data_IF_350996369097
#
_entry.id   IF_350996369097
#
_cell.length_a   1.000
_cell.length_b   1.000
_cell.length_c   1.000
_cell.angle_alpha   90.00
_cell.angle_beta   90.00
_cell.angle_gamma   90.00
#
_symmetry.space_group_name_H-M   'P 1'
#
loop_
_entity.id
_entity.type
_entity.pdbx_description
1 polymer ?
#
# COMPACT_ATOMS: atom_id res chain seq x y z
N UNK A 1 12.00 -32.87 -48.84
CA UNK A 1 12.09 -31.94 -48.09
C UNK A 1 10.88 -31.64 -47.28
N UNK A 2 11.03 -31.57 -45.74
CA UNK A 2 9.44 -31.61 -44.99
C UNK A 2 10.16 -30.44 -43.77
N UNK A 3 9.47 -29.44 -43.42
CA UNK A 3 9.51 -28.11 -42.62
C UNK A 3 9.55 -29.23 -41.30
N UNK A 4 10.88 -28.04 -40.10
CA UNK A 4 10.89 -28.16 -39.05
C UNK A 4 9.96 -27.78 -37.85
N UNK A 5 9.83 -28.78 -37.15
CA UNK A 5 8.18 -28.60 -35.98
C UNK A 5 9.20 -27.55 -35.26
N UNK A 6 9.12 -26.60 -35.01
CA UNK A 6 9.70 -25.65 -34.01
C UNK A 6 8.68 -25.98 -32.61
N UNK A 7 9.41 -26.41 -31.59
CA UNK A 7 8.36 -26.79 -30.14
C UNK A 7 8.33 -25.20 -29.55
N UNK A 8 6.66 -25.75 -28.93
CA UNK A 8 6.52 -24.48 -28.19
C UNK A 8 6.80 -24.55 -26.82
N UNK A 9 7.80 -23.77 -26.53
CA UNK A 9 8.75 -23.40 -25.25
C UNK A 9 7.26 -22.96 -23.97
N UNK A 10 7.20 -24.26 -23.12
CA UNK A 10 6.15 -23.55 -22.06
C UNK A 10 6.56 -22.67 -21.03
N UNK A 11 6.37 -21.47 -21.02
CA UNK A 11 6.68 -20.40 -20.26
C UNK A 11 6.48 -20.93 -18.79
N UNK A 12 5.21 -21.40 -18.35
CA UNK A 12 5.05 -21.47 -17.11
C UNK A 12 6.55 -22.51 -16.34
N UNK A 13 7.20 -23.28 -16.60
CA UNK A 13 8.69 -23.89 -16.10
C UNK A 13 9.43 -22.73 -16.04
N UNK A 14 9.52 -21.63 -16.71
CA UNK A 14 10.53 -20.56 -16.42
C UNK A 14 10.38 -19.43 -14.86
N UNK A 15 9.02 -19.63 -14.90
CA UNK A 15 8.86 -18.54 -13.44
C UNK A 15 8.91 -18.81 -12.54
N UNK A 16 8.48 -20.59 -12.35
CA UNK A 16 8.40 -21.15 -11.03
C UNK A 16 10.25 -21.21 -10.76
N UNK A 17 10.82 -21.74 -12.11
CA UNK A 17 12.66 -21.69 -11.78
C UNK A 17 13.09 -20.54 -10.74
N UNK A 18 12.75 -19.12 -11.79
CA UNK A 18 12.92 -17.98 -11.16
C UNK A 18 13.04 -18.00 -9.76
N UNK A 19 11.35 -18.31 -9.50
CA UNK A 19 10.78 -18.14 -7.86
C UNK A 19 11.68 -18.49 -7.20
N UNK A 20 11.99 -20.20 -7.27
CA UNK A 20 12.76 -20.68 -6.44
C UNK A 20 14.24 -20.29 -6.39
N UNK A 21 14.90 -20.07 -7.32
CA UNK A 21 16.27 -19.31 -7.21
C UNK A 21 16.08 -18.12 -6.23
N UNK A 22 15.21 -17.38 -6.64
CA UNK A 22 15.06 -15.78 -5.45
C UNK A 22 14.91 -16.37 -4.57
N UNK A 23 14.04 -17.18 -3.62
CA UNK A 23 13.75 -17.96 -2.67
C UNK A 23 14.72 -18.29 -1.91
N UNK A 24 15.14 -19.33 -2.73
CA UNK A 24 16.74 -20.07 -2.42
C UNK A 24 17.79 -19.30 -1.94
N UNK A 25 17.93 -17.67 -2.11
CA UNK A 25 18.71 -16.93 -2.31
C UNK A 25 18.82 -16.03 -0.90
N UNK A 26 17.71 -15.74 -0.39
CA UNK A 26 17.50 -15.03 0.80
C UNK A 26 16.56 -15.42 1.57
N UNK A 27 16.43 -16.75 2.19
CA UNK A 27 15.88 -17.45 3.46
C UNK A 27 15.50 -16.88 4.51
N UNK A 28 15.77 -15.34 4.91
CA UNK A 28 15.58 -14.27 5.47
C UNK A 28 14.25 -13.59 5.14
N UNK A 29 13.76 -13.53 4.11
CA UNK A 29 12.71 -12.83 3.79
C UNK A 29 11.16 -13.56 3.65
N UNK A 30 11.51 -15.35 3.93
CA UNK A 30 10.42 -16.04 3.42
C UNK A 30 10.45 -16.58 4.99
N UNK A 31 10.84 -16.81 6.27
CA UNK A 31 11.23 -17.13 7.50
C UNK A 31 9.34 -16.87 8.19
N UNK A 32 8.81 -15.75 7.70
CA UNK A 32 8.04 -14.72 8.74
C UNK A 32 6.96 -15.44 7.89
N UNK A 33 6.32 -16.11 7.03
CA UNK A 33 4.87 -16.11 5.86
C UNK A 33 4.89 -17.40 6.10
N UNK A 34 4.03 -17.96 6.94
CA UNK A 34 3.66 -19.49 7.16
C UNK A 34 2.80 -20.15 5.54
N UNK A 35 2.47 -19.09 4.82
CA UNK A 35 1.86 -19.74 3.64
C UNK A 35 2.96 -19.81 2.43
N UNK A 36 3.96 -19.26 2.67
CA UNK A 36 5.16 -19.93 2.31
C UNK A 36 6.04 -21.29 2.26
N UNK A 37 5.92 -21.31 3.75
CA UNK A 37 6.17 -22.67 3.90
C UNK A 37 5.66 -23.71 3.53
N UNK A 38 4.13 -23.63 3.37
CA UNK A 38 3.53 -24.92 3.07
C UNK A 38 3.56 -25.19 1.66
N UNK A 39 3.82 -24.21 0.27
CA UNK A 39 4.36 -24.37 -0.49
C UNK A 39 5.60 -25.09 -0.65
N UNK A 40 7.00 -24.40 -0.09
CA UNK A 40 7.57 -25.11 -0.31
C UNK A 40 7.87 -26.44 0.24
N UNK A 41 7.10 -27.61 1.17
CA UNK A 41 7.00 -28.41 1.63
C UNK A 41 6.33 -29.43 0.83
N UNK A 42 5.16 -28.88 0.03
CA UNK A 42 4.42 -29.92 -0.96
C UNK A 42 5.56 -29.63 -2.09
N UNK A 43 6.38 -28.54 -2.27
CA UNK A 43 7.69 -28.76 -3.65
C UNK A 43 8.45 -29.90 -2.97
N UNK A 44 9.17 -30.07 -1.86
CA UNK A 44 9.80 -30.72 -1.67
C UNK A 44 9.02 -32.68 -1.14
N UNK A 45 7.87 -32.25 -1.03
CA UNK A 45 7.10 -33.95 -1.14
C UNK A 45 7.23 -34.59 -2.56
N UNK A 46 7.50 -33.30 -3.68
CA UNK A 46 7.12 -33.96 -4.54
C UNK A 46 8.43 -34.11 -5.94
N UNK A 47 9.14 -33.88 -4.75
CA UNK A 47 10.98 -33.96 -5.63
C UNK A 47 11.49 -35.72 -5.07
N UNK A 48 10.57 -36.66 -4.49
CA UNK A 48 10.85 -37.81 -4.06
C UNK A 48 11.07 -38.82 -5.04
N UNK A 49 10.82 -38.60 -6.50
CA UNK A 49 10.53 -39.06 -7.43
C UNK A 49 11.58 -38.71 -8.01
N UNK A 50 12.91 -39.40 -8.69
CA UNK A 50 14.14 -39.20 -8.94
C UNK A 50 14.13 -38.36 -10.49
N UNK A 51 14.81 -37.26 -10.33
CA UNK A 51 14.79 -36.18 -11.15
C UNK A 51 15.63 -36.73 -12.57
N UNK A 52 14.57 -36.90 -13.79
CA UNK A 52 14.89 -36.76 -14.78
C UNK A 52 16.46 -36.80 -15.50
N UNK A 53 17.23 -37.62 -15.78
CA UNK A 53 18.66 -36.88 -16.03
C UNK A 53 18.77 -36.02 -16.80
N UNK A 54 17.77 -35.89 -17.85
CA UNK A 54 17.56 -35.08 -18.89
C UNK A 54 18.16 -33.07 -17.98
N UNK A 55 17.51 -33.30 -16.81
CA UNK A 55 17.35 -31.96 -15.81
C UNK A 55 18.70 -31.85 -15.43
N UNK A 56 19.41 -33.09 -15.00
CA UNK A 56 20.86 -32.29 -14.36
C UNK A 56 22.02 -32.00 -15.21
N UNK A 57 21.49 -32.67 -16.96
CA UNK A 57 22.58 -32.06 -17.97
C UNK A 57 22.32 -30.44 -18.23
N UNK A 58 20.94 -29.74 -17.91
CA UNK A 58 21.27 -28.56 -18.32
C UNK A 58 21.50 -27.37 -17.12
N UNK A 59 21.76 -28.20 -15.76
CA UNK A 59 21.89 -27.26 -14.74
C UNK A 59 24.28 -27.29 -14.43
N UNK A 60 24.57 -28.39 -15.41
CA UNK A 60 25.51 -28.31 -15.72
C UNK A 60 26.49 -27.61 -16.32
N UNK A 61 25.84 -26.99 -17.37
CA UNK A 61 25.57 -25.53 -18.53
C UNK A 61 25.76 -24.53 -18.24
N UNK A 62 25.27 -24.11 -16.83
CA UNK A 62 25.66 -22.85 -16.32
C UNK A 62 26.28 -22.37 -15.69
N UNK A 63 27.63 -23.57 -15.36
CA UNK A 63 28.82 -23.32 -14.35
C UNK A 63 29.80 -22.31 -14.89
N UNK A 64 29.38 -21.69 -16.22
CA UNK A 64 30.72 -21.04 -16.82
C UNK A 64 30.40 -19.71 -16.36
N UNK A 65 29.29 -19.41 -15.63
CA UNK A 65 28.40 -18.07 -15.70
C UNK A 65 28.94 -17.45 -14.47
N UNK A 66 29.58 -18.58 -13.88
CA UNK A 66 29.68 -17.55 -12.00
C UNK A 66 30.83 -17.14 -11.47
N UNK A 67 31.90 -16.79 -12.55
CA UNK A 67 33.03 -15.94 -12.52
C UNK A 67 32.89 -14.57 -12.18
N UNK A 68 31.67 -13.97 -12.89
CA UNK A 68 31.89 -12.57 -12.78
C UNK A 68 30.97 -11.26 -12.23
N UNK A 69 29.95 -12.39 -12.16
CA UNK A 69 28.57 -11.58 -11.49
C UNK A 69 28.12 -11.32 -9.97
N UNK A 70 28.83 -12.91 -9.71
CA UNK A 70 28.79 -13.00 -8.03
C UNK A 70 29.00 -12.40 -6.71
N UNK A 71 30.88 -12.00 -7.63
CA UNK A 71 31.49 -11.47 -6.72
C UNK A 71 30.88 -9.95 -6.54
N UNK A 72 30.49 -9.44 -7.42
CA UNK A 72 29.31 -7.96 -7.15
C UNK A 72 28.72 -8.02 -6.48
N UNK A 73 28.25 -9.16 -6.08
CA UNK A 73 26.92 -9.15 -4.95
C UNK A 73 27.31 -9.31 -3.92
N UNK A 74 28.65 -9.90 -3.79
CA UNK A 74 28.73 -9.77 -2.10
C UNK A 74 29.73 -8.67 -1.57
N UNK A 75 30.53 -8.48 -2.27
CA UNK A 75 31.19 -6.97 -2.03
C UNK A 75 30.47 -5.86 -1.54
N UNK A 76 29.20 -5.91 -2.17
CA UNK A 76 27.91 -5.06 -1.40
C UNK A 76 27.57 -5.29 0.10
N UNK A 77 27.37 -6.73 0.25
CA UNK A 77 27.36 -6.99 1.48
C UNK A 77 27.83 -6.74 2.72
N UNK A 78 29.24 -6.42 2.39
CA UNK A 78 30.42 -5.87 3.73
C UNK A 78 30.51 -4.16 3.61
N UNK A 79 30.12 -3.27 2.59
CA UNK A 79 30.46 -2.02 3.10
C UNK A 79 29.11 -1.00 3.51
N UNK A 80 28.00 -1.57 4.14
CA UNK A 80 26.87 -0.59 4.59
C UNK A 80 26.34 -1.49 5.85
N UNK A 81 27.25 -0.76 6.86
CA UNK A 81 27.33 -0.93 8.00
C UNK A 81 26.79 0.16 9.48
N UNK A 82 26.31 1.35 8.25
CA UNK A 82 25.82 2.39 9.19
C UNK A 82 24.13 2.35 8.87
N UNK A 83 23.28 1.30 9.69
CA UNK A 83 22.02 1.23 9.32
C UNK A 83 21.45 2.18 10.37
N UNK A 84 21.17 3.35 9.34
CA UNK A 84 20.36 4.69 9.56
C UNK A 84 19.18 4.12 10.01
N UNK A 85 18.94 4.37 11.82
CA UNK A 85 17.82 3.67 12.60
C UNK A 85 16.82 4.41 11.64
N UNK A 86 15.83 3.11 11.10
CA UNK A 86 15.12 3.49 10.55
C UNK A 86 13.61 4.35 11.33
N UNK A 87 13.53 5.46 10.46
CA UNK A 87 12.61 6.49 11.64
C UNK A 87 11.43 6.01 11.45
N UNK A 88 11.37 5.64 13.03
CA UNK A 88 10.10 5.40 13.38
C UNK A 88 8.85 6.27 12.74
N UNK A 89 7.72 5.81 11.96
CA UNK A 89 6.97 6.78 11.74
C UNK A 89 6.33 8.33 12.38
N UNK A 90 6.50 9.09 12.66
CA UNK A 90 6.82 10.41 12.96
C UNK A 90 4.99 10.11 13.36
N UNK A 91 5.00 9.29 14.36
CA UNK A 91 3.31 9.78 14.99
C UNK A 91 3.42 11.14 15.63
N UNK A 92 2.02 11.55 14.95
CA UNK A 92 1.13 12.54 15.00
C UNK A 92 0.69 12.47 16.21
N UNK A 93 0.91 12.81 17.70
CA UNK A 93 0.57 12.84 18.68
C UNK A 93 -0.57 13.60 18.72
N UNK A 94 -1.99 12.63 18.78
CA UNK A 94 -3.25 13.88 18.31
C UNK A 94 -3.61 13.55 19.31
N UNK A 95 -4.38 14.85 20.04
CA UNK A 95 -5.13 15.20 21.29
C UNK A 95 -5.84 13.59 21.09
N UNK A 96 -5.92 13.15 22.16
CA UNK A 96 -6.82 11.78 22.70
C UNK A 96 -8.61 12.06 22.24
N UNK A 97 -8.93 13.36 22.32
CA UNK A 97 -10.04 13.54 21.98
C UNK A 97 -10.70 13.45 20.39
N UNK A 98 -9.40 14.16 19.83
CA UNK A 98 -9.23 13.58 18.16
C UNK A 98 -9.38 12.50 17.71
N UNK A 99 -8.62 12.27 18.27
CA UNK A 99 -8.50 10.18 18.40
C UNK A 99 -9.61 9.32 18.21
N UNK A 100 -10.00 9.72 19.44
CA UNK A 100 -11.51 8.62 19.57
C UNK A 100 -12.35 9.18 18.67
N UNK A 101 -12.79 10.39 18.47
CA UNK A 101 -13.62 10.69 17.37
C UNK A 101 -13.02 10.12 16.11
N UNK A 102 -11.39 10.43 15.58
CA UNK A 102 -11.02 9.66 14.45
C UNK A 102 -11.65 7.64 14.35
N UNK A 103 -11.75 7.62 16.01
CA UNK A 103 -12.01 5.79 16.12
C UNK A 103 -13.05 5.86 15.73
N UNK A 104 -14.38 6.31 15.89
CA UNK A 104 -15.74 6.35 15.74
C UNK A 104 -15.80 5.64 14.40
N UNK A 105 -15.57 6.45 13.38
CA UNK A 105 -15.91 6.33 11.97
C UNK A 105 -14.95 4.96 11.81
N UNK A 106 -15.90 4.42 11.43
CA UNK A 106 -14.84 2.96 10.99
C UNK A 106 -14.06 2.77 9.69
N UNK A 107 -15.00 3.56 9.05
CA UNK A 107 -15.00 3.09 7.55
C UNK A 107 -14.56 4.70 6.67
N UNK A 108 -14.12 4.72 5.32
CA UNK A 108 -14.51 5.98 4.91
C UNK A 108 -15.49 6.46 4.12
N UNK A 109 -16.46 7.27 4.16
CA UNK A 109 -17.83 7.02 3.35
C UNK A 109 -18.10 7.99 2.10
N UNK A 110 -16.89 8.67 1.97
CA UNK A 110 -16.63 9.41 0.77
C UNK A 110 -15.35 9.08 -0.23
N UNK A 111 -15.46 8.68 -1.20
CA UNK A 111 -13.85 8.40 -1.75
C UNK A 111 -14.13 9.31 -2.98
N UNK A 112 -12.83 10.29 -3.32
CA UNK A 112 -12.64 11.05 -4.37
C UNK A 112 -11.52 10.01 -5.49
N UNK A 113 -12.07 10.09 -6.66
CA UNK A 113 -10.91 9.24 -7.52
C UNK A 113 -10.39 10.39 -8.14
N UNK A 114 -9.39 9.67 -9.58
CA UNK A 114 -8.38 10.73 -9.54
C UNK A 114 -8.90 11.67 -10.40
N UNK A 115 -9.98 11.59 -11.05
CA UNK A 115 -10.72 12.61 -12.08
C UNK A 115 -10.92 14.14 -11.34
N UNK A 116 -10.20 14.29 -10.00
CA UNK A 116 -10.34 15.34 -9.23
C UNK A 116 -11.50 15.60 -8.44
N UNK A 117 -11.77 16.77 -7.88
CA UNK A 117 -12.53 17.33 -7.10
C UNK A 117 -13.90 17.80 -7.97
N UNK A 118 -15.09 17.12 -7.88
CA UNK A 118 -16.83 17.67 -8.89
C UNK A 118 -17.69 18.37 -7.86
N UNK A 119 -18.23 18.82 -8.61
CA UNK A 119 -19.46 19.69 -6.98
C UNK A 119 -20.40 18.79 -6.87
N UNK A 120 -20.85 17.26 -7.21
CA UNK A 120 -20.87 16.47 -6.80
C UNK A 120 -20.50 15.56 -5.48
N UNK A 121 -19.56 15.44 -5.78
CA UNK A 121 -18.38 15.44 -4.20
C UNK A 121 -18.67 16.32 -2.93
N UNK A 122 -18.47 18.04 -3.73
CA UNK A 122 -19.13 18.67 -2.56
C UNK A 122 -20.42 18.48 -1.73
N UNK A 123 -21.45 18.38 -2.83
CA UNK A 123 -22.84 17.83 -2.65
C UNK A 123 -22.73 16.79 -1.36
N UNK A 124 -22.06 15.58 -1.79
CA UNK A 124 -22.10 14.47 -1.16
C UNK A 124 -22.19 14.61 0.32
N UNK A 125 -20.38 15.44 0.15
CA UNK A 125 -19.99 15.68 1.35
C UNK A 125 -21.01 16.59 2.76
N UNK A 126 -21.53 17.73 1.82
CA UNK A 126 -22.30 18.28 2.97
C UNK A 126 -23.85 17.38 3.47
N UNK A 127 -24.45 16.38 2.58
CA UNK A 127 -25.70 15.51 2.80
C UNK A 127 -24.91 14.79 4.00
N UNK A 128 -23.94 14.08 4.02
CA UNK A 128 -23.23 13.16 4.75
C UNK A 128 -22.86 13.66 6.30
N UNK A 129 -22.37 15.38 6.12
CA UNK A 129 -22.23 15.83 7.05
C UNK A 129 -23.59 16.14 7.35
N UNK A 130 -24.36 16.52 7.47
CA UNK A 130 -26.33 17.03 7.59
C UNK A 130 -26.42 16.15 8.71
N UNK A 131 -25.76 14.25 8.09
CA UNK A 131 -26.67 13.29 8.58
C UNK A 131 -25.75 12.92 9.89
N UNK A 132 -24.24 12.68 9.55
CA UNK A 132 -23.48 12.50 10.70
C UNK A 132 -22.62 12.96 11.41
N UNK A 133 -22.30 14.49 11.24
CA UNK A 133 -22.01 15.30 11.98
C UNK A 133 -20.04 14.58 11.60
N UNK A 134 -19.61 14.13 11.40
CA UNK A 134 -18.18 13.32 11.20
C UNK A 134 -18.07 12.57 10.08
N UNK A 135 -17.23 12.82 9.15
CA UNK A 135 -17.04 12.25 7.81
C UNK A 135 -15.51 12.38 7.34
N UNK A 136 -15.52 10.30 7.29
CA UNK A 136 -14.08 10.74 6.37
C UNK A 136 -14.11 10.35 5.27
N UNK A 137 -12.97 11.33 4.61
CA UNK A 137 -12.96 11.24 3.25
C UNK A 137 -11.70 10.61 2.86
N UNK A 138 -11.20 9.58 1.76
CA UNK A 138 -10.52 9.24 1.27
C UNK A 138 -10.16 9.73 -0.28
N UNK A 139 -8.96 10.35 -0.02
CA UNK A 139 -8.26 11.17 -2.04
C UNK A 139 -7.54 9.71 -2.34
N UNK A 140 -8.10 9.68 -3.69
CA UNK A 140 -7.17 8.43 -4.59
C UNK A 140 -6.72 9.37 -5.46
N UNK A 141 -5.73 10.50 -5.45
CA UNK A 141 -4.97 11.10 -5.82
C UNK A 141 -3.66 10.71 -6.22
N UNK A 142 -3.49 10.32 -7.48
CA UNK A 142 -1.49 10.05 -7.78
C UNK A 142 -0.43 11.02 -7.68
N UNK A 143 -0.81 12.05 -7.83
CA UNK A 143 0.41 13.47 -7.29
C UNK A 143 0.90 13.10 -6.35
N UNK A 144 2.46 12.65 -6.51
CA UNK A 144 3.26 13.09 -5.32
C UNK A 144 3.75 14.03 -4.57
N UNK A 145 3.25 15.59 -5.83
CA UNK A 145 3.91 16.76 -4.26
C UNK A 145 2.27 17.97 -4.15
N UNK A 146 0.84 17.46 -4.26
CA UNK A 146 0.27 18.05 -3.64
C UNK A 146 -0.17 17.94 -2.74
N UNK A 147 -0.25 18.64 -2.04
CA UNK A 147 -0.47 18.99 -0.41
C UNK A 147 -2.03 18.33 -0.40
N UNK A 148 -1.88 17.02 0.66
CA UNK A 148 -3.38 17.35 0.49
C UNK A 148 -4.82 18.10 1.23
N UNK A 149 -4.00 18.98 2.08
CA UNK A 149 -4.99 19.96 2.64
C UNK A 149 -5.24 21.28 1.48
N UNK A 150 -4.42 21.04 0.00
CA UNK A 150 -5.04 21.75 -0.96
C UNK A 150 -6.19 21.45 -1.27
N UNK A 151 -6.34 20.29 -1.75
CA UNK A 151 -7.61 19.51 -2.16
C UNK A 151 -8.61 19.41 -0.76
N UNK A 152 -8.43 19.27 -0.15
CA UNK A 152 -9.30 19.24 1.36
C UNK A 152 -10.05 20.43 1.64
N UNK A 153 -9.01 21.53 1.69
CA UNK A 153 -9.54 23.33 1.12
C UNK A 153 -10.43 23.53 0.08
N UNK A 154 -9.58 23.08 -1.49
CA UNK A 154 -10.91 23.44 -2.65
C UNK A 154 -12.13 22.51 -2.00
N UNK A 155 -11.84 21.22 -1.76
CA UNK A 155 -13.62 20.60 -1.84
C UNK A 155 -14.42 21.38 -0.36
N UNK A 156 -13.71 22.33 0.69
CA UNK A 156 -14.98 23.18 1.38
C UNK A 156 -15.36 24.02 0.44
N UNK A 157 -14.03 25.03 -0.40
CA UNK A 157 -14.56 25.90 -1.16
C UNK A 157 -16.05 25.88 -2.54
N UNK A 158 -15.61 24.25 -2.49
CA UNK A 158 -16.82 24.65 -3.90
C UNK A 158 -18.46 23.76 -2.70
N UNK A 159 -18.20 23.20 -1.46
CA UNK A 159 -19.26 22.57 -0.62
C UNK A 159 -19.78 24.27 -0.02
N UNK A 160 -18.50 25.45 -0.05
CA UNK A 160 -19.39 26.31 0.40
C UNK A 160 -20.22 27.53 -0.65
N UNK A 161 -19.71 26.96 -1.87
CA UNK A 161 -19.86 27.65 -3.17
C UNK A 161 -21.46 27.36 -3.70
N UNK A 162 -22.05 25.94 -2.85
CA UNK A 162 -23.28 25.24 -3.34
C UNK A 162 -24.27 25.59 -2.37
N UNK A 163 -23.53 25.44 -0.94
CA UNK A 163 -24.60 25.56 0.09
C UNK A 163 -23.90 27.07 1.09
N UNK A 164 -23.75 28.18 1.57
CA UNK A 164 -23.11 29.32 2.18
C UNK A 164 -23.86 29.51 3.53
N UNK A 165 -25.14 29.02 3.60
CA UNK A 165 -26.11 29.32 4.88
C UNK A 165 -25.48 28.12 5.69
N UNK A 166 -25.49 27.08 5.56
CA UNK A 166 -25.05 25.65 6.66
C UNK A 166 -23.70 25.50 7.27
N UNK A 167 -22.75 25.67 6.30
CA UNK A 167 -21.38 25.28 6.20
C UNK A 167 -20.18 26.40 6.44
N UNK A 168 -20.42 27.53 6.76
CA UNK A 168 -19.53 28.78 7.19
C UNK A 168 -18.34 28.39 7.72
N UNK A 169 -18.72 27.15 8.59
CA UNK A 169 -17.72 26.89 9.84
C UNK A 169 -17.08 25.48 9.67
N UNK A 170 -17.01 24.30 8.32
CA UNK A 170 -16.99 23.52 8.09
C UNK A 170 -15.38 23.90 8.00
N UNK A 171 -14.50 22.82 9.50
CA UNK A 171 -12.81 22.92 9.06
C UNK A 171 -12.27 21.14 8.81
N UNK A 172 -11.84 21.55 7.72
CA UNK A 172 -11.38 20.02 7.50
C UNK A 172 -9.98 20.21 8.66
N UNK A 173 -10.27 18.81 9.39
CA UNK A 173 -9.43 18.42 10.55
C UNK A 173 -8.83 17.03 9.73
N UNK A 174 -7.34 17.39 9.21
CA UNK A 174 -6.49 16.54 9.12
C UNK A 174 -5.87 15.61 10.16
N UNK A 175 -5.77 14.50 10.29
CA UNK A 175 -5.70 13.56 10.78
C UNK A 175 -4.37 12.97 10.77
N UNK A 176 -3.98 12.27 9.44
CA UNK A 176 -3.19 11.32 9.39
C UNK A 176 -2.96 11.60 7.96
N UNK A 177 -1.71 11.83 7.69
CA UNK A 177 -0.67 11.55 6.41
C UNK A 177 0.28 10.40 6.80
N UNK A 178 -0.63 8.86 6.67
CA UNK A 178 0.08 7.63 7.22
C UNK A 178 0.47 7.63 5.26
N UNK A 179 1.71 7.37 5.04
CA UNK A 179 2.21 7.21 3.82
C UNK A 179 1.35 6.95 2.75
N UNK A 180 0.49 5.57 2.83
CA UNK A 180 -0.45 5.03 2.06
C UNK A 180 -1.93 5.37 2.44
N UNK A 181 -2.56 6.21 3.55
CA UNK A 181 -4.17 6.56 3.65
C UNK A 181 -4.26 8.04 3.75
N UNK A 182 -4.55 8.60 2.06
CA UNK A 182 -4.79 10.23 2.02
C UNK A 182 -6.41 10.12 2.59
N UNK A 183 -6.18 10.02 3.84
CA UNK A 183 -7.47 10.24 4.53
C UNK A 183 -7.89 11.57 5.37
N UNK A 184 -8.95 12.27 5.14
CA UNK A 184 -9.20 13.77 5.80
C UNK A 184 -10.61 13.55 6.44
N UNK A 185 -10.67 13.95 7.83
CA UNK A 185 -11.77 13.64 8.30
C UNK A 185 -12.68 15.41 8.34
N UNK A 186 -13.65 15.28 8.24
CA UNK A 186 -14.37 16.80 8.18
C UNK A 186 -15.50 16.64 9.36
N UNK A 187 -15.76 17.74 9.90
CA UNK A 187 -16.93 17.89 11.57
C UNK A 187 -17.57 19.20 11.23
N UNK A 188 -18.56 18.93 11.33
CA UNK A 188 -19.31 20.21 11.76
C UNK A 188 -19.20 21.10 12.95
N UNK A 189 -18.99 22.23 13.42
CA UNK A 189 -18.68 22.85 14.47
C UNK A 189 -19.44 22.01 15.68
N UNK A 190 -20.52 22.37 15.58
CA UNK A 190 -21.46 21.22 16.41
C UNK A 190 -21.14 19.88 16.81
N UNK A 191 -20.67 19.02 16.10
CA UNK A 191 -20.16 17.78 16.25
C UNK A 191 -18.38 17.69 16.85
N UNK A 192 -18.00 18.61 16.26
CA UNK A 192 -16.26 18.94 17.01
C UNK A 192 -16.28 19.35 18.45
N UNK A 193 -17.76 20.00 18.87
CA UNK A 193 -17.63 20.31 20.39
C UNK A 193 -18.06 19.29 21.11
N UNK A 194 -19.20 18.61 20.41
CA UNK A 194 -19.71 17.16 21.36
C UNK A 194 -18.56 15.92 21.49
N UNK A 195 -17.61 15.81 20.77
CA UNK A 195 -16.71 15.19 20.59
C UNK A 195 -15.12 15.33 21.78
N UNK A 196 -15.64 16.80 21.71
CA UNK A 196 -14.55 17.16 23.14
C UNK A 196 -15.29 17.23 24.34
N UNK A 197 -16.51 17.05 23.93
CA UNK A 197 -17.45 17.10 25.54
C UNK A 197 -17.53 15.52 25.94
N UNK A 198 -17.82 14.75 25.90
CA UNK A 198 -18.11 13.23 26.23
C UNK A 198 -16.33 12.89 26.74
N UNK A 199 -15.91 13.55 27.54
CA UNK A 199 -14.97 13.59 28.05
C UNK A 199 -14.88 13.37 30.14
N UNK A 200 -16.20 13.62 30.51
CA UNK A 200 -16.56 12.97 31.44
C UNK A 200 -16.96 11.48 31.69
#
# INVERSE_FOLDING_TARGET
RRPAEMGVFNLRSNVLAIFCAISLANPSIYSRNIAYRSVLLRFRSRIGQRPDQGLLRGLASCRDLEGGRMRRYLAFAEEGGDREAQATPKQLTLDPAREKAWRSVKKPLLRLGSSGIQDSHANSLLDLLSAHGLVKVKFNIYSKDEKLRDYANTLIDRAKKIRPSKFAEVQPMVFAEKEYQRVVMFSTPEAAGEALRTKS
#
